data_IF_079838470644
#
_entry.id   IF_079838470644
#
_cell.length_a   1.000
_cell.length_b   1.000
_cell.length_c   1.000
_cell.angle_alpha   90.00
_cell.angle_beta   90.00
_cell.angle_gamma   90.00
#
_symmetry.space_group_name_H-M   'P 1'
#
loop_
_entity.id
_entity.type
_entity.pdbx_description
1 polymer ?
#
# COMPACT_ATOMS: atom_id res chain seq x y z
N UNK A 1 -62.57 -1.87 20.27
CA UNK A 1 -61.01 -0.78 20.15
C UNK A 1 -60.19 -2.05 20.67
N UNK A 2 -59.37 -2.10 19.50
CA UNK A 2 -57.46 -2.43 19.79
C UNK A 2 -57.21 -1.55 18.54
N UNK A 3 -57.13 -0.44 17.87
CA UNK A 3 -56.02 0.05 16.98
C UNK A 3 -54.40 -0.46 17.19
N UNK A 4 -53.61 -0.18 16.28
CA UNK A 4 -52.06 0.17 15.84
C UNK A 4 -51.22 -1.77 16.05
N UNK A 5 -50.60 -1.32 15.31
CA UNK A 5 -50.04 -0.62 14.17
C UNK A 5 -49.05 -1.84 13.66
N UNK A 6 -49.42 -1.73 12.30
CA UNK A 6 -47.64 -2.73 11.20
C UNK A 6 -46.55 -1.66 11.47
N UNK A 7 -45.74 -2.02 12.01
CA UNK A 7 -44.40 -1.34 11.91
C UNK A 7 -43.88 -1.89 10.54
N UNK A 8 -43.46 -1.19 9.76
CA UNK A 8 -42.96 -1.15 8.55
C UNK A 8 -41.44 -1.05 8.87
N UNK A 9 -40.62 -1.94 8.75
CA UNK A 9 -39.40 -1.92 9.02
C UNK A 9 -38.09 -1.76 7.81
N UNK A 10 -38.24 -0.07 7.70
CA UNK A 10 -37.03 0.55 6.30
C UNK A 10 -36.11 -0.01 7.10
N UNK A 11 -35.39 -1.04 6.68
CA UNK A 11 -33.89 -1.31 6.93
C UNK A 11 -33.26 -0.16 5.26
N UNK A 12 -32.49 1.02 6.13
CA UNK A 12 -31.79 1.52 5.53
C UNK A 12 -30.25 0.94 5.61
N UNK A 13 -30.30 0.04 3.79
CA UNK A 13 -28.90 -0.52 3.66
C UNK A 13 -28.49 0.91 3.60
N UNK A 14 -27.20 1.39 4.17
CA UNK A 14 -25.64 2.10 4.23
C UNK A 14 -25.15 1.44 3.38
N UNK A 15 -25.04 1.71 1.51
CA UNK A 15 -24.37 1.50 0.91
C UNK A 15 -22.96 2.25 1.45
N UNK A 16 -22.29 1.59 1.86
CA UNK A 16 -21.11 2.98 2.18
C UNK A 16 -19.82 1.94 0.88
N UNK A 17 -19.44 3.30 -0.12
CA UNK A 17 -18.23 2.73 -0.77
C UNK A 17 -17.28 2.38 0.01
N UNK A 18 -17.29 1.02 -0.38
CA UNK A 18 -15.96 -0.02 -0.12
C UNK A 18 -14.97 0.84 -1.47
N UNK A 19 -14.19 2.09 -1.27
CA UNK A 19 -13.07 2.20 -1.81
C UNK A 19 -12.09 0.87 -2.01
N UNK A 20 -12.17 -0.11 -2.75
CA UNK A 20 -11.10 -1.16 -2.97
C UNK A 20 -9.69 -0.48 -3.03
N UNK A 21 -9.22 0.17 -1.92
CA UNK A 21 -7.82 0.31 -2.22
C UNK A 21 -7.34 -1.08 -2.42
N UNK A 22 -6.34 -0.74 -3.32
CA UNK A 22 -5.32 -2.24 -3.89
C UNK A 22 -4.29 -2.16 -2.78
N UNK A 23 -4.36 -3.34 -2.04
CA UNK A 23 -3.65 -3.54 -0.27
C UNK A 23 -2.08 -3.71 -0.91
N UNK A 24 -1.73 -2.92 0.03
CA UNK A 24 0.03 -2.47 -0.34
C UNK A 24 0.93 -3.70 -0.61
N UNK A 25 0.19 -4.97 -0.22
CA UNK A 25 1.15 -6.08 -0.58
C UNK A 25 1.17 -6.38 -1.77
N UNK A 26 -0.29 -6.31 -2.39
CA UNK A 26 -0.94 -6.92 -3.49
C UNK A 26 0.17 -5.77 -4.72
N UNK A 27 0.49 -4.36 -4.31
CA UNK A 27 0.77 -3.72 -5.44
C UNK A 27 2.30 -3.60 -5.36
N UNK A 28 2.99 -4.13 -3.87
CA UNK A 28 4.53 -4.34 -3.87
C UNK A 28 5.05 -5.79 -4.87
N UNK A 29 3.86 -6.50 -4.93
CA UNK A 29 3.98 -7.97 -5.56
C UNK A 29 4.01 -7.29 -6.98
N UNK A 30 3.08 -6.71 -7.47
CA UNK A 30 2.62 -6.55 -9.04
C UNK A 30 3.33 -5.21 -9.91
N UNK A 31 3.97 -4.25 -8.92
CA UNK A 31 4.94 -4.01 -9.38
C UNK A 31 6.17 -4.54 -9.39
N UNK A 32 6.35 -5.44 -8.90
CA UNK A 32 8.10 -6.05 -8.98
C UNK A 32 8.73 -5.58 -8.15
N UNK A 33 8.43 -5.03 -6.87
CA UNK A 33 9.29 -4.95 -5.40
C UNK A 33 10.04 -5.89 -5.07
N UNK A 34 9.63 -7.17 -4.76
CA UNK A 34 9.54 -8.54 -4.38
C UNK A 34 10.87 -8.99 -5.15
N UNK A 35 10.58 -8.71 -6.68
CA UNK A 35 12.38 -9.30 -7.00
C UNK A 35 13.57 -9.27 -6.62
N UNK A 36 13.54 -7.56 -6.28
CA UNK A 36 14.97 -7.35 -5.88
C UNK A 36 15.04 -7.56 -4.38
N UNK A 37 13.96 -6.46 -3.85
CA UNK A 37 13.32 -6.58 -2.04
C UNK A 37 13.23 -7.72 -1.30
N UNK A 38 12.80 -8.83 -2.35
CA UNK A 38 12.10 -10.17 -1.33
C UNK A 38 10.95 -10.12 -1.01
N UNK A 39 10.36 -11.28 -1.22
CA UNK A 39 9.08 -11.60 -0.47
C UNK A 39 8.98 -10.40 0.88
N UNK A 40 7.73 -9.83 0.81
CA UNK A 40 7.79 -8.63 2.43
C UNK A 40 8.75 -8.10 2.38
N UNK A 41 9.35 -7.93 1.98
CA UNK A 41 10.54 -6.36 1.60
C UNK A 41 11.79 -7.14 2.54
N UNK A 42 11.90 -8.71 2.49
CA UNK A 42 12.86 -9.56 2.83
C UNK A 42 13.84 -9.87 2.16
N UNK A 43 14.94 -9.23 1.89
CA UNK A 43 15.98 -9.86 0.86
C UNK A 43 16.69 -10.62 1.09
N UNK A 44 17.18 -11.57 -0.20
CA UNK A 44 18.16 -12.63 0.46
C UNK A 44 18.92 -11.99 -0.45
N UNK A 45 18.78 -10.83 -1.17
CA UNK A 45 20.41 -10.37 -2.01
C UNK A 45 21.36 -9.43 -1.30
N UNK A 46 22.62 -9.69 -0.75
CA UNK A 46 23.27 -8.43 -0.05
C UNK A 46 23.07 -7.08 -0.36
N UNK A 47 23.30 -6.81 -1.67
CA UNK A 47 23.15 -5.64 -2.72
C UNK A 47 21.97 -5.23 -2.71
N UNK A 48 20.20 -5.79 -2.43
CA UNK A 48 19.56 -4.86 -1.99
C UNK A 48 19.11 -5.13 -1.24
N UNK A 49 18.35 -3.57 -0.42
CA UNK A 49 18.24 -3.84 1.85
C UNK A 49 16.94 -4.40 1.60
N UNK A 50 16.86 -5.28 2.32
CA UNK A 50 15.15 -5.64 3.01
C UNK A 50 14.73 -4.33 3.40
N UNK A 51 13.69 -4.20 3.59
CA UNK A 51 13.03 -3.13 3.44
C UNK A 51 11.18 -3.52 4.62
N UNK A 52 11.43 -4.88 5.24
CA UNK A 52 10.56 -5.50 6.35
C UNK A 52 11.13 -4.66 7.45
N UNK A 53 9.72 -3.96 8.12
CA UNK A 53 9.91 -3.22 9.48
C UNK A 53 10.32 -1.95 9.11
N UNK A 54 10.65 -1.20 7.77
CA UNK A 54 10.87 -0.17 7.74
C UNK A 54 9.99 1.03 8.22
N UNK A 55 9.88 2.23 8.47
CA UNK A 55 8.88 2.70 9.15
C UNK A 55 8.05 3.59 7.72
N UNK A 56 6.98 3.14 8.30
CA UNK A 56 6.18 3.92 6.93
C UNK A 56 6.34 5.02 6.24
N UNK A 57 6.62 6.59 7.01
CA UNK A 57 6.83 7.69 6.73
C UNK A 57 8.33 7.41 5.93
N UNK A 58 8.94 7.20 6.94
CA UNK A 58 10.37 6.95 5.88
C UNK A 58 10.76 6.36 4.56
N UNK A 59 9.65 5.03 4.25
CA UNK A 59 9.73 4.33 3.15
C UNK A 59 9.12 5.40 2.09
N UNK A 60 7.80 5.98 2.52
CA UNK A 60 7.24 7.13 1.54
C UNK A 60 8.65 8.17 1.09
N UNK A 61 8.69 9.07 1.81
CA UNK A 61 9.93 9.58 1.75
C UNK A 61 10.68 9.50 0.94
N UNK A 62 11.82 7.89 0.85
CA UNK A 62 12.42 7.37 -0.26
C UNK A 62 12.19 7.67 -1.68
N UNK A 63 10.59 6.68 -1.66
CA UNK A 63 10.01 6.73 -3.07
C UNK A 63 9.86 8.16 -3.73
N UNK A 64 9.74 9.26 -2.57
CA UNK A 64 9.60 10.82 -3.17
C UNK A 64 10.91 10.68 -3.82
N UNK A 65 11.93 11.02 -2.85
CA UNK A 65 12.90 11.17 -2.95
C UNK A 65 13.31 10.47 -4.75
N UNK A 66 13.44 9.20 -4.69
CA UNK A 66 13.98 8.78 -6.04
C UNK A 66 12.85 9.05 -7.28
N UNK A 67 11.36 9.04 -7.17
CA UNK A 67 10.79 9.56 -8.12
C UNK A 67 11.44 10.69 -8.59
N UNK A 68 11.85 12.01 -7.51
CA UNK A 68 11.90 12.83 -8.29
C UNK A 68 13.37 13.37 -8.08
N UNK A 69 14.52 11.87 -8.49
CA UNK A 69 15.50 12.37 -8.52
C UNK A 69 16.57 13.07 -7.72
N UNK A 70 15.94 13.41 -5.84
CA UNK A 70 16.13 14.20 -4.87
C UNK A 70 17.24 12.72 -4.17
N UNK A 71 17.00 11.91 -3.96
CA UNK A 71 17.52 10.30 -4.15
C UNK A 71 18.02 9.75 -5.11
N UNK A 72 19.55 9.79 -5.29
CA UNK A 72 20.13 9.05 -6.83
C UNK A 72 20.45 7.87 -6.80
N UNK A 73 20.21 6.47 -7.66
CA UNK A 73 20.04 5.61 -7.64
C UNK A 73 19.50 4.76 -9.04
N UNK A 74 20.30 4.66 -10.16
CA UNK A 74 19.99 4.67 -11.18
C UNK A 74 18.54 3.28 -11.52
N UNK A 75 18.86 2.61 -10.67
CA UNK A 75 17.95 1.44 -10.64
C UNK A 75 16.49 1.63 -10.05
N UNK A 76 16.47 2.38 -8.73
CA UNK A 76 15.53 3.35 -7.76
C UNK A 76 14.57 4.19 -8.64
N UNK A 77 15.52 4.61 -8.86
CA UNK A 77 15.25 6.12 -10.10
C UNK A 77 14.40 5.44 -11.15
N UNK A 78 14.67 4.44 -12.23
CA UNK A 78 13.86 3.31 -12.74
C UNK A 78 12.62 3.18 -12.39
N UNK A 79 12.48 2.39 -10.82
CA UNK A 79 11.50 1.89 -9.87
C UNK A 79 10.83 2.13 -9.53
N UNK A 80 10.40 3.34 -8.93
CA UNK A 80 10.11 3.98 -7.72
C UNK A 80 8.78 4.94 -8.70
N UNK A 81 8.99 5.29 -9.87
CA UNK A 81 7.45 5.61 -10.46
C UNK A 81 7.17 5.06 -10.47
N UNK A 82 6.97 3.68 -10.52
CA UNK A 82 5.57 2.63 -10.77
C UNK A 82 4.62 2.62 -9.46
N UNK A 83 5.31 3.00 -8.21
CA UNK A 83 4.67 2.79 -7.07
C UNK A 83 3.66 4.41 -7.05
N UNK A 84 3.62 5.08 -7.88
CA UNK A 84 3.09 6.52 -8.17
C UNK A 84 1.54 6.14 -7.55
N UNK A 85 1.10 7.15 -6.33
CA UNK A 85 -0.46 6.55 -5.95
C UNK A 85 -0.90 5.35 -5.13
N UNK A 86 0.23 4.61 -5.10
CA UNK A 86 0.03 3.37 -3.99
C UNK A 86 1.76 3.71 -3.20
N UNK A 87 2.26 4.56 -2.44
CA UNK A 87 3.28 4.62 -2.05
C UNK A 87 2.75 4.42 -0.08
N UNK A 88 2.02 5.24 0.00
CA UNK A 88 1.43 4.95 1.46
C UNK A 88 1.21 3.59 1.84
N UNK A 89 0.36 3.11 1.01
CA UNK A 89 0.08 1.74 1.23
C UNK A 89 1.36 0.40 0.98
N UNK A 90 2.12 0.75 -0.10
CA UNK A 90 3.07 -0.06 0.01
C UNK A 90 4.08 -0.36 1.23
N UNK A 91 3.90 1.28 1.77
CA UNK A 91 5.00 1.24 2.93
C UNK A 91 4.44 0.95 4.21
N UNK A 92 2.94 0.99 4.59
CA UNK A 92 2.54 0.67 5.72
C UNK A 92 2.40 -0.94 5.74
N UNK A 93 2.51 -1.60 4.41
CA UNK A 93 2.15 -2.94 4.03
C UNK A 93 4.06 -3.29 4.44
N UNK A 94 4.97 -2.45 4.21
CA UNK A 94 6.33 -3.09 4.38
C UNK A 94 6.52 -2.90 5.94
N UNK A 95 6.03 -1.70 6.84
CA UNK A 95 6.49 -1.25 7.81
C UNK A 95 5.36 -2.70 8.91
N UNK A 96 4.85 -3.40 8.46
CA UNK A 96 3.61 -4.29 9.38
C UNK A 96 4.69 -5.40 8.77
N UNK A 97 5.73 -5.53 8.28
CA UNK A 97 6.79 -7.12 7.86
C UNK A 97 7.49 -7.39 8.67
#
# INVERSE_FOLDING_TARGET
MKKILLVAAAAALSVGSFSVQADGGQMYSSLGCSGCHGAGGKSAIPSYPSLAGKDAAWTVKQLKDFQSGARKDATMNAMAPMAAGHEQAIADYLAGQ
#
